data_IF_134237793137
#
_entry.id   IF_134237793137
#
_cell.length_a   1.000
_cell.length_b   1.000
_cell.length_c   1.000
_cell.angle_alpha   90.00
_cell.angle_beta   90.00
_cell.angle_gamma   90.00
#
_symmetry.space_group_name_H-M   'P 1'
#
loop_
_entity.id
_entity.type
_entity.pdbx_description
1 polymer ?
#
# COMPACT_ATOMS: atom_id res chain seq x y z
N UNK A 1 -21.09 6.35 -28.37
CA UNK A 1 -19.79 6.77 -28.24
C UNK A 1 -19.32 5.93 -29.71
N UNK A 2 -18.97 6.34 -30.71
CA UNK A 2 -18.05 5.70 -31.95
C UNK A 2 -16.50 5.10 -30.88
N UNK A 3 -16.12 4.06 -31.35
CA UNK A 3 -14.97 3.11 -30.55
C UNK A 3 -13.97 3.91 -31.08
N UNK A 4 -12.70 4.04 -30.18
CA UNK A 4 -11.45 4.81 -30.68
C UNK A 4 -11.69 5.61 -31.55
N UNK A 5 -12.77 6.84 -31.75
CA UNK A 5 -12.43 8.34 -32.24
C UNK A 5 -12.51 9.20 -31.77
N UNK A 6 -11.47 10.19 -32.10
CA UNK A 6 -11.15 11.23 -30.67
C UNK A 6 -12.52 12.34 -30.49
N UNK A 7 -12.90 12.52 -29.64
CA UNK A 7 -14.16 13.21 -29.30
C UNK A 7 -13.34 14.79 -28.13
N UNK A 8 -13.89 15.95 -28.31
CA UNK A 8 -13.57 16.99 -28.17
C UNK A 8 -14.68 16.95 -26.67
N UNK A 9 -14.03 17.26 -25.53
CA UNK A 9 -14.55 17.54 -24.69
C UNK A 9 -14.37 18.79 -23.97
N UNK A 10 -15.98 19.74 -23.28
CA UNK A 10 -15.06 20.62 -22.91
C UNK A 10 -15.07 20.92 -20.85
N UNK A 11 -13.61 20.16 -21.00
CA UNK A 11 -13.45 19.84 -19.35
C UNK A 11 -12.41 21.37 -18.62
N UNK A 12 -12.60 22.09 -19.44
CA UNK A 12 -11.99 23.86 -18.79
C UNK A 12 -12.51 24.89 -19.66
N UNK A 13 -12.99 25.12 -20.77
CA UNK A 13 -13.35 25.80 -21.58
C UNK A 13 -14.19 24.88 -23.06
N UNK A 14 -15.00 25.55 -23.56
CA UNK A 14 -15.54 25.21 -25.03
C UNK A 14 -14.78 24.23 -25.85
N UNK A 15 -14.44 22.86 -25.74
CA UNK A 15 -14.00 22.28 -26.70
C UNK A 15 -12.90 22.00 -26.87
N UNK A 16 -12.29 22.42 -24.75
CA UNK A 16 -11.22 22.29 -24.40
C UNK A 16 -9.73 21.77 -24.70
N UNK A 17 -10.46 20.28 -24.68
CA UNK A 17 -9.86 18.90 -25.45
C UNK A 17 -10.03 17.85 -25.94
N UNK A 18 -9.14 16.90 -26.67
CA UNK A 18 -9.60 16.11 -27.02
C UNK A 18 -8.97 14.80 -26.80
N UNK A 19 -9.88 13.76 -26.65
CA UNK A 19 -9.61 12.36 -25.92
C UNK A 19 -10.19 11.30 -26.48
N UNK A 20 -9.31 10.46 -26.49
CA UNK A 20 -9.93 8.77 -27.39
C UNK A 20 -9.70 7.96 -26.35
N UNK A 21 -10.90 7.26 -25.76
CA UNK A 21 -11.26 5.99 -24.77
C UNK A 21 -11.20 4.88 -25.94
N UNK A 22 -10.30 4.19 -25.05
CA UNK A 22 -10.15 2.71 -25.53
C UNK A 22 -11.44 1.83 -24.90
N UNK A 23 -11.59 1.25 -26.46
CA UNK A 23 -12.60 -0.22 -26.10
C UNK A 23 -12.41 -0.67 -24.86
N UNK A 24 -13.57 -0.58 -23.96
CA UNK A 24 -13.29 -1.17 -22.49
C UNK A 24 -13.12 -0.58 -21.25
N UNK A 25 -12.62 0.87 -21.65
CA UNK A 25 -12.02 1.51 -20.66
C UNK A 25 -13.10 2.33 -19.77
N UNK A 26 -13.55 1.76 -18.35
CA UNK A 26 -14.26 2.56 -17.51
C UNK A 26 -14.12 3.69 -16.96
N UNK A 27 -12.41 3.58 -17.17
CA UNK A 27 -12.18 4.95 -16.11
C UNK A 27 -11.55 6.05 -17.08
N UNK A 28 -11.63 7.34 -16.23
CA UNK A 28 -10.88 8.61 -16.97
C UNK A 28 -10.36 8.72 -15.34
N UNK A 29 -8.96 9.62 -16.20
CA UNK A 29 -7.84 10.32 -15.24
C UNK A 29 -7.40 11.66 -16.02
N UNK A 30 -8.00 12.17 -14.83
CA UNK A 30 -6.98 13.83 -15.00
C UNK A 30 -5.59 14.17 -14.22
N UNK A 31 -5.00 14.53 -14.91
CA UNK A 31 -3.58 14.66 -14.33
C UNK A 31 -3.12 16.83 -14.44
N UNK A 32 -2.82 16.74 -13.41
CA UNK A 32 -2.28 18.17 -13.39
C UNK A 32 -0.78 18.44 -13.92
N UNK A 33 -0.82 19.24 -14.61
CA UNK A 33 1.07 19.45 -15.43
C UNK A 33 1.99 19.98 -14.27
N UNK A 34 3.20 19.60 -14.29
CA UNK A 34 4.19 19.74 -13.84
C UNK A 34 4.38 19.62 -12.03
N UNK A 35 2.12 18.61 -11.82
CA UNK A 35 2.86 18.28 -10.65
C UNK A 35 2.35 16.42 -10.31
N UNK A 36 1.55 16.23 -11.42
CA UNK A 36 0.93 15.02 -10.97
C UNK A 36 2.20 13.92 -12.18
N UNK A 37 2.49 12.55 -11.72
CA UNK A 37 3.74 11.79 -12.33
C UNK A 37 2.76 10.87 -12.58
N UNK A 38 2.92 10.17 -14.22
CA UNK A 38 2.73 9.03 -14.51
C UNK A 38 1.77 9.50 -15.67
N UNK A 39 0.86 8.03 -16.27
CA UNK A 39 -0.01 8.59 -17.58
C UNK A 39 -1.80 9.16 -16.92
N UNK A 40 -1.98 9.79 -17.66
CA UNK A 40 -3.27 10.39 -17.50
C UNK A 40 -3.94 10.08 -18.77
N UNK A 41 -5.29 10.36 -19.10
CA UNK A 41 -6.10 10.61 -20.10
C UNK A 41 -6.03 11.79 -20.64
N UNK A 42 -5.78 12.81 -19.72
CA UNK A 42 -5.73 14.25 -20.04
C UNK A 42 -5.27 15.20 -18.68
N UNK A 43 -4.46 16.46 -19.71
CA UNK A 43 -3.57 17.34 -18.64
C UNK A 43 -4.15 18.57 -18.36
N UNK A 44 -4.53 19.15 -17.05
CA UNK A 44 -5.02 20.53 -16.92
C UNK A 44 -3.78 21.47 -16.14
N UNK A 45 -4.31 22.85 -16.04
CA UNK A 45 -3.26 23.52 -15.67
C UNK A 45 -3.48 23.45 -14.08
N UNK A 46 -2.35 24.31 -13.29
CA UNK A 46 -3.08 24.31 -11.74
C UNK A 46 -4.05 25.55 -11.84
N UNK A 47 -4.70 24.64 -10.92
CA UNK A 47 -5.39 25.71 -10.62
C UNK A 47 -6.97 26.06 -11.67
N UNK A 48 -6.85 25.11 -12.75
CA UNK A 48 -7.93 24.74 -13.71
C UNK A 48 -9.55 24.46 -12.88
N UNK A 49 -10.40 24.72 -13.39
CA UNK A 49 -11.74 25.08 -12.45
C UNK A 49 -12.16 23.73 -13.99
N UNK A 50 -12.58 22.77 -13.05
CA UNK A 50 -13.50 21.68 -13.80
C UNK A 50 -14.45 21.60 -14.26
N UNK A 51 -14.97 21.37 -15.47
CA UNK A 51 -16.84 21.54 -16.00
C UNK A 51 -16.95 20.06 -16.16
N UNK A 52 -17.33 19.27 -15.09
CA UNK A 52 -18.02 18.21 -14.34
C UNK A 52 -18.83 17.47 -15.41
N UNK A 53 -19.42 18.75 -15.50
CA UNK A 53 -21.16 18.13 -16.65
C UNK A 53 -20.82 17.78 -18.34
N UNK A 54 -19.19 18.07 -18.24
CA UNK A 54 -18.87 17.67 -19.90
C UNK A 54 -18.99 16.03 -19.72
N UNK A 55 -19.31 15.65 -18.48
CA UNK A 55 -18.87 13.64 -18.44
C UNK A 55 -20.36 13.24 -18.63
N UNK A 56 -21.54 13.94 -18.77
CA UNK A 56 -23.07 13.09 -18.46
C UNK A 56 -23.26 12.82 -19.82
N UNK A 57 -23.11 13.44 -20.51
CA UNK A 57 -23.69 12.77 -22.06
C UNK A 57 -22.63 11.77 -22.54
N UNK A 58 -22.15 11.13 -21.94
CA UNK A 58 -21.52 9.78 -21.93
C UNK A 58 -21.81 8.96 -20.94
N UNK A 59 -21.82 7.63 -22.44
CA UNK A 59 -22.41 6.19 -21.49
C UNK A 59 -21.67 5.40 -22.06
N UNK A 60 -21.03 4.18 -21.57
CA UNK A 60 -21.17 2.63 -21.96
C UNK A 60 -21.49 2.27 -23.12
N UNK A 61 -21.38 1.14 -23.85
CA UNK A 61 -22.35 0.24 -25.10
C UNK A 61 -23.29 0.08 -24.27
N UNK A 62 -23.04 -0.70 -22.86
CA UNK A 62 -24.30 -1.29 -22.35
C UNK A 62 -25.35 0.14 -21.72
N UNK A 63 -24.95 0.93 -21.77
CA UNK A 63 -26.36 1.84 -21.37
C UNK A 63 -25.75 2.71 -20.03
N UNK A 64 -24.97 1.74 -19.35
CA UNK A 64 -24.32 2.10 -18.18
C UNK A 64 -23.31 3.95 -18.34
N UNK A 65 -23.93 5.07 -16.99
CA UNK A 65 -22.94 6.45 -17.41
C UNK A 65 -21.07 5.99 -17.43
N UNK A 66 -21.00 6.74 -18.16
CA UNK A 66 -18.84 6.91 -17.99
C UNK A 66 -18.43 7.93 -18.16
N UNK A 67 -17.44 8.10 -17.65
CA UNK A 67 -16.56 7.26 -16.65
C UNK A 67 -17.58 6.95 -15.10
N UNK A 68 -17.30 5.32 -15.06
CA UNK A 68 -17.74 4.77 -13.65
C UNK A 68 -16.21 5.18 -12.21
N UNK A 69 -15.38 5.22 -12.59
CA UNK A 69 -14.10 5.27 -11.79
C UNK A 69 -13.39 6.27 -12.46
N UNK A 70 -12.65 7.04 -11.22
CA UNK A 70 -12.52 8.61 -11.72
C UNK A 70 -10.84 8.34 -10.85
N UNK A 71 -9.55 9.18 -11.69
CA UNK A 71 -8.49 9.10 -11.18
C UNK A 71 -8.01 10.95 -11.14
N UNK A 72 -8.23 11.43 -10.47
CA UNK A 72 -8.10 12.99 -10.22
C UNK A 72 -6.94 13.67 -9.27
N UNK A 73 -6.02 13.87 -10.09
CA UNK A 73 -4.43 14.81 -9.31
C UNK A 73 -4.77 15.95 -9.45
N UNK A 74 -5.89 17.16 -8.34
CA UNK A 74 -6.27 18.44 -8.32
C UNK A 74 -6.92 18.83 -7.33
N UNK A 75 -7.06 20.34 -7.06
CA UNK A 75 -7.67 21.19 -6.21
C UNK A 75 -9.13 21.34 -6.23
N UNK A 76 -9.60 20.78 -7.50
CA UNK A 76 -11.25 21.59 -7.95
C UNK A 76 -12.07 20.38 -7.44
N UNK A 77 -12.94 20.82 -6.45
CA UNK A 77 -13.81 20.03 -5.84
C UNK A 77 -14.85 20.01 -6.23
N UNK A 78 -15.40 20.57 -7.39
CA UNK A 78 -16.60 20.57 -8.09
C UNK A 78 -17.34 19.29 -8.02
N UNK A 79 -16.79 18.01 -8.19
CA UNK A 79 -16.97 16.78 -8.67
C UNK A 79 -17.97 16.63 -7.42
N UNK A 80 -18.03 17.46 -6.44
CA UNK A 80 -18.57 16.48 -5.04
C UNK A 80 -20.03 17.95 -5.46
N UNK A 81 -20.32 18.87 -5.93
CA UNK A 81 -21.64 19.12 -6.27
C UNK A 81 -22.48 18.23 -7.52
N UNK A 82 -21.32 17.64 -8.40
CA UNK A 82 -21.82 17.03 -9.71
C UNK A 82 -22.39 15.61 -9.38
N UNK A 83 -21.79 14.96 -8.53
CA UNK A 83 -21.93 13.51 -8.05
C UNK A 83 -23.32 13.11 -7.35
N UNK A 84 -23.87 14.77 -6.82
CA UNK A 84 -25.09 14.66 -5.81
C UNK A 84 -26.23 14.30 -6.60
N UNK A 85 -26.36 14.23 -8.23
CA UNK A 85 -27.52 13.86 -9.16
C UNK A 85 -26.85 12.54 -10.42
N UNK A 86 -25.65 12.52 -9.58
CA UNK A 86 -24.65 11.24 -10.73
C UNK A 86 -24.08 10.10 -9.78
N UNK A 87 -24.58 9.28 -9.65
CA UNK A 87 -23.59 7.88 -9.19
C UNK A 87 -22.08 7.93 -9.93
N UNK A 88 -21.39 7.61 -8.90
CA UNK A 88 -19.72 7.37 -9.22
C UNK A 88 -19.61 6.01 -8.38
N UNK A 89 -18.94 5.15 -9.06
CA UNK A 89 -18.42 3.90 -8.40
C UNK A 89 -17.09 4.03 -7.57
N UNK A 90 -16.46 4.73 -7.84
CA UNK A 90 -15.02 4.91 -7.69
C UNK A 90 -14.53 6.12 -8.00
N UNK A 91 -14.05 6.94 -6.87
CA UNK A 91 -13.57 8.39 -7.07
C UNK A 91 -12.55 8.68 -6.16
N UNK A 92 -11.10 8.68 -7.26
CA UNK A 92 -9.85 8.79 -6.66
C UNK A 92 -9.23 10.26 -6.69
N UNK A 93 -8.91 10.63 -5.88
CA UNK A 93 -8.53 12.22 -5.36
C UNK A 93 -7.42 12.49 -5.05
N UNK A 94 -6.11 13.31 -5.50
CA UNK A 94 -5.06 13.83 -5.20
C UNK A 94 -4.96 15.03 -5.09
N UNK A 95 -5.68 15.45 -4.00
CA UNK A 95 -4.91 17.07 -3.85
C UNK A 95 -3.45 17.49 -4.02
N UNK A 96 -3.07 18.63 -3.63
CA UNK A 96 -1.79 19.27 -3.93
C UNK A 96 -1.93 20.51 -3.12
N UNK A 97 -2.61 20.88 -2.64
CA UNK A 97 -2.35 22.08 -1.46
C UNK A 97 -4.07 21.83 -0.82
N UNK A 98 -4.16 22.02 0.50
CA UNK A 98 -5.18 21.66 1.20
C UNK A 98 -6.32 22.32 0.89
N UNK A 99 -7.50 21.44 1.17
CA UNK A 99 -8.44 21.28 0.34
C UNK A 99 -10.03 21.39 1.61
N UNK A 100 -11.18 21.80 1.39
CA UNK A 100 -12.15 21.25 2.26
C UNK A 100 -13.59 20.77 1.12
N UNK A 101 -13.83 19.34 1.67
CA UNK A 101 -15.02 18.58 0.81
C UNK A 101 -16.51 18.88 1.41
N UNK A 102 -17.67 18.96 1.33
CA UNK A 102 -18.80 18.35 1.62
C UNK A 102 -19.34 17.45 1.32
N UNK A 103 -18.95 16.27 0.86
CA UNK A 103 -19.59 15.24 0.64
C UNK A 103 -20.70 14.87 1.23
N UNK A 104 -21.59 15.09 2.02
CA UNK A 104 -22.49 14.70 2.74
C UNK A 104 -24.01 14.52 1.71
N UNK A 105 -23.84 14.76 0.63
CA UNK A 105 -24.86 14.78 -0.69
C UNK A 105 -24.18 13.99 -1.62
N UNK A 106 -23.34 13.76 -2.22
CA UNK A 106 -22.34 13.20 -2.91
C UNK A 106 -22.89 11.69 -3.09
N UNK A 107 -22.65 11.29 -4.31
CA UNK A 107 -23.58 9.69 -4.61
C UNK A 107 -22.07 9.42 -5.30
N UNK A 108 -21.14 9.03 -4.13
CA UNK A 108 -19.72 8.38 -4.65
C UNK A 108 -19.84 7.19 -3.93
N UNK A 109 -19.48 5.86 -4.08
CA UNK A 109 -19.45 4.43 -3.56
C UNK A 109 -18.52 4.23 -2.77
N UNK A 110 -17.52 4.30 -3.27
CA UNK A 110 -15.89 4.50 -2.89
C UNK A 110 -15.17 5.54 -3.62
N UNK A 111 -14.95 5.83 -1.98
CA UNK A 111 -13.98 7.35 -2.08
C UNK A 111 -13.13 7.13 -1.73
N UNK A 112 -11.96 7.30 -2.29
CA UNK A 112 -10.54 7.03 -2.43
C UNK A 112 -9.86 9.28 -2.26
N UNK A 113 -9.19 9.09 -0.85
CA UNK A 113 -8.32 10.31 -0.73
C UNK A 113 -6.67 10.28 -0.28
N UNK A 114 -5.95 10.92 -1.32
CA UNK A 114 -4.48 10.82 -0.07
C UNK A 114 -4.07 12.41 -0.07
N UNK A 115 -3.42 11.98 1.13
CA UNK A 115 -2.89 13.46 1.74
C UNK A 115 -1.23 13.44 1.55
N UNK A 116 -0.47 14.37 0.88
CA UNK A 116 0.74 14.33 1.15
C UNK A 116 1.15 14.80 2.61
N UNK A 117 0.94 16.17 2.62
CA UNK A 117 0.96 16.89 3.52
C UNK A 117 0.32 18.15 3.73
N UNK A 118 -0.86 18.39 2.57
CA UNK A 118 -1.66 18.98 2.82
C UNK A 118 -2.83 18.89 3.38
N UNK A 119 -3.40 20.10 4.63
CA UNK A 119 -4.76 19.35 5.07
C UNK A 119 -5.94 19.07 4.00
N UNK A 120 -6.87 18.24 4.24
CA UNK A 120 -7.73 17.68 4.32
C UNK A 120 -8.90 17.52 4.68
N UNK A 121 -9.82 18.76 4.91
CA UNK A 121 -10.57 18.82 5.17
C UNK A 121 -12.16 17.86 4.59
N UNK A 122 -13.11 16.88 5.31
CA UNK A 122 -14.27 16.03 5.06
C UNK A 122 -15.12 15.98 5.73
N UNK A 123 -16.46 16.50 5.13
CA UNK A 123 -18.04 15.67 5.96
C UNK A 123 -18.66 14.92 4.80
N UNK A 124 -18.78 13.38 5.48
CA UNK A 124 -19.08 12.72 4.95
C UNK A 124 -20.33 12.34 4.97
N UNK A 125 -20.83 11.82 3.72
CA UNK A 125 -22.08 11.56 3.65
C UNK A 125 -22.40 9.63 3.95
N UNK A 126 -23.86 9.40 3.86
CA UNK A 126 -24.09 8.19 3.50
C UNK A 126 -24.29 7.23 2.61
N UNK A 127 -23.91 7.92 1.42
CA UNK A 127 -23.66 6.86 0.33
C UNK A 127 -22.40 6.34 -0.15
N UNK A 128 -21.34 7.31 0.94
CA UNK A 128 -20.20 6.34 0.76
C UNK A 128 -19.97 5.39 1.24
N UNK A 129 -19.37 3.91 0.94
CA UNK A 129 -19.65 2.56 1.20
C UNK A 129 -18.60 2.35 2.12
N UNK A 130 -17.43 2.73 0.77
CA UNK A 130 -15.98 2.23 1.26
C UNK A 130 -15.45 4.08 1.48
N UNK A 131 -14.61 4.14 2.66
CA UNK A 131 -13.72 5.05 2.84
C UNK A 131 -12.27 4.80 2.56
N UNK A 132 -11.09 5.24 1.84
CA UNK A 132 -9.83 4.93 1.37
C UNK A 132 -8.71 6.47 2.15
N UNK A 133 -8.26 6.13 3.09
CA UNK A 133 -7.10 7.12 3.41
C UNK A 133 -6.09 6.82 3.19
N UNK A 134 -5.23 7.58 2.37
CA UNK A 134 -3.86 7.09 2.21
C UNK A 134 -2.80 8.12 1.76
N UNK A 135 -1.53 8.36 2.62
CA UNK A 135 -0.52 9.50 2.68
C UNK A 135 -0.16 9.58 4.07
N UNK A 136 -0.12 10.73 4.59
CA UNK A 136 0.20 11.13 5.87
C UNK A 136 -1.37 11.38 6.89
N UNK A 137 -1.45 10.51 7.25
CA UNK A 137 -3.12 10.54 8.18
C UNK A 137 -3.39 11.64 8.88
N UNK A 138 -2.20 11.94 9.56
CA UNK A 138 -2.70 13.21 10.32
C UNK A 138 -2.84 14.22 9.66
N UNK A 139 -3.31 14.32 8.36
CA UNK A 139 -3.31 15.26 7.55
C UNK A 139 -4.93 15.54 7.66
N UNK A 140 -5.94 14.64 7.78
CA UNK A 140 -6.99 14.45 7.64
C UNK A 140 -7.81 14.80 8.87
N UNK A 141 -8.69 15.46 8.26
CA UNK A 141 -9.86 16.14 9.60
C UNK A 141 -11.11 16.11 8.98
N UNK A 142 -12.00 15.12 10.19
CA UNK A 142 -12.98 14.76 9.48
C UNK A 142 -13.81 15.22 10.51
N UNK A 143 -14.54 16.76 10.22
CA UNK A 143 -15.30 17.49 10.79
C UNK A 143 -16.72 16.94 11.18
N UNK A 144 -17.54 15.87 10.29
CA UNK A 144 -18.70 15.16 10.37
C UNK A 144 -18.88 14.22 9.40
N UNK A 145 -19.09 12.72 9.76
CA UNK A 145 -19.78 11.33 9.05
C UNK A 145 -20.36 10.78 9.52
N UNK A 146 -21.45 10.30 8.43
CA UNK A 146 -22.47 9.63 8.38
C UNK A 146 -21.41 8.18 8.74
N UNK A 147 -22.39 6.93 8.87
CA UNK A 147 -21.49 5.83 9.69
C UNK A 147 -21.00 5.09 8.38
N UNK A 148 -19.73 5.27 8.66
CA UNK A 148 -18.75 4.33 7.22
C UNK A 148 -18.84 3.14 7.43
N UNK A 149 -19.56 2.17 6.67
CA UNK A 149 -19.22 0.59 6.34
C UNK A 149 -18.00 -0.06 6.79
N UNK A 150 -16.91 0.60 5.92
CA UNK A 150 -15.62 0.24 5.35
C UNK A 150 -14.40 1.39 5.63
N UNK A 151 -13.36 1.09 6.06
CA UNK A 151 -12.57 1.76 6.36
C UNK A 151 -11.06 1.20 5.76
N UNK A 152 -10.17 2.00 4.91
CA UNK A 152 -9.37 1.40 4.58
C UNK A 152 -7.92 2.70 4.46
N UNK A 153 -7.06 2.02 5.16
CA UNK A 153 -5.97 3.22 5.75
C UNK A 153 -4.76 2.69 5.38
N UNK A 154 -4.20 3.31 4.53
CA UNK A 154 -2.82 3.24 3.73
C UNK A 154 -1.47 4.38 4.11
N UNK A 155 -0.94 4.78 5.22
CA UNK A 155 -0.10 5.50 5.76
C UNK A 155 0.68 5.65 5.00
N UNK A 156 1.56 6.78 4.69
CA UNK A 156 2.77 6.62 4.18
C UNK A 156 4.10 6.69 5.09
N UNK A 157 4.60 5.25 5.24
CA UNK A 157 5.21 4.61 6.34
C UNK A 157 6.62 5.09 6.03
N UNK A 158 7.57 5.12 6.80
CA UNK A 158 9.30 6.06 6.58
C UNK A 158 10.35 4.39 6.36
N UNK A 159 10.87 4.16 5.41
CA UNK A 159 11.42 3.31 4.89
C UNK A 159 12.61 2.89 5.95
N UNK A 160 13.54 4.00 6.69
CA UNK A 160 14.77 3.54 7.77
C UNK A 160 14.00 4.37 8.84
N UNK A 161 12.61 3.74 9.33
CA UNK A 161 12.30 4.64 10.48
C UNK A 161 12.07 3.29 11.79
N UNK A 162 12.37 3.79 12.83
CA UNK A 162 12.22 2.26 13.93
C UNK A 162 11.05 2.89 14.36
N UNK A 163 10.45 3.92 14.67
CA UNK A 163 9.41 4.48 15.10
C UNK A 163 8.18 3.75 15.07
N UNK A 164 7.48 2.83 15.28
CA UNK A 164 6.17 2.27 14.55
C UNK A 164 5.49 3.57 14.43
N UNK A 165 4.50 3.57 13.38
CA UNK A 165 3.58 4.28 13.00
C UNK A 165 2.44 4.10 13.13
N UNK A 166 2.06 5.26 14.39
CA UNK A 166 1.08 5.20 15.28
C UNK A 166 -0.52 5.79 14.30
N UNK A 167 -1.98 5.58 14.26
CA UNK A 167 -2.97 6.00 13.20
C UNK A 167 -2.92 7.25 14.44
N UNK A 168 -3.34 8.48 14.20
CA UNK A 168 -4.22 9.39 14.55
C UNK A 168 -5.89 9.33 15.25
N UNK A 169 -6.07 9.78 15.64
CA UNK A 169 -7.10 9.67 16.46
C UNK A 169 -8.10 10.20 15.57
N UNK A 170 -9.21 8.92 15.13
CA UNK A 170 -10.37 8.89 14.27
C UNK A 170 -11.83 9.32 15.32
N UNK A 171 -12.08 10.06 15.65
CA UNK A 171 -13.50 9.65 16.68
C UNK A 171 -14.31 9.53 15.99
N UNK A 172 -14.40 9.68 14.70
CA UNK A 172 -16.08 9.82 14.15
C UNK A 172 -16.18 8.31 13.15
N UNK A 173 -15.15 7.61 13.15
CA UNK A 173 -15.00 6.11 12.88
C UNK A 173 -14.79 5.05 13.75
N UNK A 174 -14.93 5.36 15.34
CA UNK A 174 -14.85 4.85 16.32
C UNK A 174 -16.14 3.21 16.31
N UNK A 175 -17.11 3.60 15.44
CA UNK A 175 -18.23 2.71 14.97
C UNK A 175 -18.13 1.71 13.88
N UNK A 176 -16.96 1.47 13.40
CA UNK A 176 -16.68 1.44 11.60
C UNK A 176 -16.48 -0.04 12.05
N UNK A 177 -16.92 -0.92 11.27
CA UNK A 177 -17.28 -2.47 11.46
C UNK A 177 -15.52 -3.29 10.72
N UNK A 178 -15.54 -2.55 9.59
CA UNK A 178 -14.62 -3.28 9.33
C UNK A 178 -13.51 -1.93 8.04
N UNK A 179 -12.17 -2.67 8.97
CA UNK A 179 -10.97 -2.10 8.57
C UNK A 179 -9.66 -2.81 8.14
N UNK A 180 -9.12 -2.05 6.90
CA UNK A 180 -8.33 -2.81 5.91
C UNK A 180 -7.10 -1.58 6.55
N UNK A 181 -5.95 -1.87 6.80
CA UNK A 181 -4.44 -1.55 7.26
C UNK A 181 -3.75 -2.03 6.15
N UNK A 182 -2.72 -1.13 5.15
CA UNK A 182 -2.11 -1.42 4.41
C UNK A 182 -0.58 -0.76 4.30
N UNK A 183 0.40 -1.63 4.59
CA UNK A 183 1.96 -1.08 4.76
C UNK A 183 2.92 -1.86 3.91
N UNK A 184 3.98 -1.20 3.65
CA UNK A 184 5.00 -1.68 3.15
C UNK A 184 5.29 -3.27 3.93
N UNK A 185 5.87 -4.29 3.39
CA UNK A 185 6.34 -5.48 4.41
C UNK A 185 7.61 -4.96 4.54
N UNK A 186 8.32 -4.10 3.99
CA UNK A 186 9.72 -3.36 5.01
C UNK A 186 9.54 -1.83 5.27
N UNK A 187 10.07 -1.41 6.36
CA UNK A 187 10.49 -0.36 6.61
C UNK A 187 9.85 0.09 7.86
N UNK A 188 8.92 0.93 8.44
CA UNK A 188 8.71 1.31 9.24
C UNK A 188 7.09 0.45 9.63
N UNK A 189 7.25 0.15 10.98
CA UNK A 189 6.21 -0.91 11.29
C UNK A 189 4.35 -0.07 11.09
N UNK A 190 3.53 -0.66 11.44
CA UNK A 190 2.34 0.17 11.62
C UNK A 190 2.21 -1.05 13.55
N UNK A 191 1.66 0.30 14.21
CA UNK A 191 1.52 -0.04 15.58
C UNK A 191 -0.03 -0.69 15.76
N UNK A 192 -0.44 -1.64 15.85
CA UNK A 192 -1.53 -2.62 16.00
C UNK A 192 -2.39 -1.87 17.47
N UNK A 193 -1.86 -1.20 18.24
CA UNK A 193 -2.21 -1.00 19.36
C UNK A 193 -3.25 0.52 19.06
N UNK A 194 -2.80 1.10 17.87
CA UNK A 194 -3.61 2.10 17.05
C UNK A 194 -5.11 2.15 16.79
N UNK A 195 -5.58 0.73 16.57
CA UNK A 195 -6.97 0.11 16.21
C UNK A 195 -7.49 0.27 17.19
N UNK A 196 -7.41 0.34 18.42
CA UNK A 196 -8.18 0.09 19.79
C UNK A 196 -8.48 0.83 19.95
N UNK A 197 -8.82 2.50 19.23
CA UNK A 197 -9.88 2.96 18.99
C UNK A 197 -11.12 3.04 18.22
N UNK A 198 -11.27 2.02 17.26
CA UNK A 198 -12.36 1.23 17.16
C UNK A 198 -12.89 0.43 17.73
N UNK A 199 -14.35 0.73 18.54
CA UNK A 199 -14.76 -0.51 19.24
C UNK A 199 -15.91 -1.05 19.10
N UNK A 200 -16.24 -0.66 17.71
CA UNK A 200 -17.02 -1.96 16.73
C UNK A 200 -16.69 -2.92 15.95
N UNK A 201 -15.31 -3.22 16.26
CA UNK A 201 -14.48 -3.35 14.89
C UNK A 201 -14.58 -5.11 14.66
N UNK A 202 -15.68 -5.65 13.32
CA UNK A 202 -15.70 -6.93 13.32
C UNK A 202 -14.92 -7.65 12.76
N UNK A 203 -14.60 -6.81 11.56
CA UNK A 203 -13.58 -7.71 10.40
C UNK A 203 -12.17 -6.95 10.58
N UNK A 204 -10.63 -6.96 10.50
CA UNK A 204 -9.12 -6.64 10.45
C UNK A 204 -8.88 -7.03 9.22
N UNK A 205 -7.99 -6.36 8.41
CA UNK A 205 -6.78 -6.78 7.22
C UNK A 205 -6.25 -5.90 7.10
N UNK A 206 -5.04 -7.13 7.68
CA UNK A 206 -3.51 -5.66 7.98
C UNK A 206 -2.37 -6.65 6.83
N UNK A 207 -1.89 -5.61 6.23
CA UNK A 207 -1.16 -6.41 5.72
C UNK A 207 0.37 -5.31 5.82
N UNK A 208 1.42 -5.99 5.61
CA UNK A 208 2.64 -5.32 5.93
C UNK A 208 3.72 -5.71 7.03
N UNK A 209 4.72 -4.70 7.49
CA UNK A 209 5.43 -4.87 8.89
C UNK A 209 4.29 -4.50 9.97
N UNK A 210 4.17 -5.35 10.39
CA UNK A 210 3.21 -4.72 12.00
C UNK A 210 3.99 -5.45 13.14
N UNK A 211 3.69 -3.95 14.64
CA UNK A 211 4.07 -4.50 15.61
C UNK A 211 3.30 -4.20 16.61
N UNK A 212 3.22 -4.76 17.95
CA UNK A 212 1.93 -5.15 18.91
C UNK A 212 0.92 -5.40 18.71
N UNK A 213 1.05 -6.80 17.73
CA UNK A 213 -0.15 -7.28 17.57
C UNK A 213 -1.09 -8.37 18.69
N UNK A 214 -0.07 -8.06 19.75
CA UNK A 214 -0.56 -8.69 21.42
C UNK A 214 -2.05 -7.87 21.62
N UNK A 215 -1.94 -6.24 20.93
CA UNK A 215 -3.30 -5.50 21.13
C UNK A 215 -4.20 -5.89 20.63
N UNK A 216 -4.41 -7.18 19.87
CA UNK A 216 -5.56 -7.35 18.79
C UNK A 216 -6.51 -8.35 19.78
N UNK A 217 -5.85 -8.58 20.81
CA UNK A 217 -6.54 -8.95 21.76
C UNK A 217 -8.19 -8.90 22.49
N UNK A 218 -7.59 -7.20 22.55
CA UNK A 218 -8.72 -6.51 22.74
C UNK A 218 -10.21 -6.27 22.16
N UNK A 219 -9.70 -6.39 21.28
CA UNK A 219 -10.61 -5.97 19.82
C UNK A 219 -11.47 -7.90 20.21
N UNK A 220 -12.57 -7.69 20.68
CA UNK A 220 -13.04 -9.19 21.20
C UNK A 220 -14.20 -9.54 20.42
N UNK A 221 -14.80 -8.34 19.65
CA UNK A 221 -15.54 -8.79 18.65
C UNK A 221 -15.04 -9.16 17.22
N UNK A 222 -14.04 -9.49 17.23
CA UNK A 222 -13.25 -9.92 15.97
C UNK A 222 -14.25 -11.29 15.09
N UNK A 223 -15.26 -10.99 14.22
CA UNK A 223 -15.61 -12.36 13.55
C UNK A 223 -14.44 -12.79 11.97
N UNK A 224 -13.29 -11.69 11.73
CA UNK A 224 -12.92 -11.97 10.64
C UNK A 224 -11.38 -11.53 10.28
N UNK A 225 -10.36 -11.61 10.13
CA UNK A 225 -9.16 -11.30 10.52
C UNK A 225 -8.10 -12.00 8.71
N UNK A 226 -7.96 -10.77 8.61
CA UNK A 226 -6.95 -10.97 7.25
C UNK A 226 -5.60 -10.38 7.83
N UNK A 227 -4.40 -11.31 7.45
CA UNK A 227 -2.81 -10.90 7.67
C UNK A 227 -2.26 -11.81 5.98
N UNK A 228 -2.38 -10.34 5.56
CA UNK A 228 -1.04 -10.38 4.59
C UNK A 228 0.17 -9.97 4.35
N UNK A 229 1.20 -10.59 3.58
CA UNK A 229 2.98 -10.19 3.51
C UNK A 229 3.14 -9.98 4.82
N UNK A 230 2.96 -10.38 5.98
CA UNK A 230 3.19 -10.00 7.50
C UNK A 230 4.73 -10.80 7.58
N UNK A 231 5.58 -9.75 7.55
CA UNK A 231 6.97 -10.53 8.10
C UNK A 231 7.30 -11.01 9.42
N UNK A 232 6.79 -10.20 10.64
CA UNK A 232 6.88 -10.78 11.59
C UNK A 232 5.29 -11.03 12.41
N UNK A 233 5.21 -11.99 12.96
CA UNK A 233 3.76 -12.56 13.72
C UNK A 233 4.20 -12.46 15.22
N UNK A 234 5.17 -12.13 15.93
CA UNK A 234 5.35 -11.92 17.25
C UNK A 234 4.39 -11.02 17.75
N UNK A 235 4.05 -12.09 18.63
CA UNK A 235 2.96 -11.63 20.05
C UNK A 235 1.87 -11.63 19.36
N UNK A 236 1.37 -12.62 18.08
CA UNK A 236 0.37 -12.65 17.57
C UNK A 236 -0.66 -13.40 18.69
N UNK A 237 -2.37 -12.52 19.01
CA UNK A 237 -2.50 -13.98 19.80
C UNK A 237 -2.92 -15.23 19.15
N UNK A 238 -3.34 -16.27 20.29
CA UNK A 238 -4.10 -16.90 19.69
C UNK A 238 -5.49 -16.99 18.70
N UNK A 239 -5.73 -17.61 18.01
CA UNK A 239 -7.15 -17.93 17.16
C UNK A 239 -8.10 -17.59 18.05
N UNK A 240 -8.21 -18.56 18.94
CA UNK A 240 -9.10 -19.08 19.91
C UNK A 240 -9.61 -17.97 20.87
N UNK A 241 -8.65 -16.98 20.96
CA UNK A 241 -9.06 -15.71 21.58
C UNK A 241 -10.43 -14.85 21.23
N UNK A 242 -10.79 -15.21 20.26
CA UNK A 242 -11.82 -14.24 19.31
C UNK A 242 -12.93 -15.66 18.98
N UNK A 243 -13.86 -15.55 19.97
CA UNK A 243 -14.69 -16.99 19.82
C UNK A 243 -15.70 -16.91 18.89
N UNK A 244 -15.57 -15.57 18.02
CA UNK A 244 -16.79 -14.99 17.40
C UNK A 244 -16.25 -15.31 15.75
N UNK A 245 -15.07 -16.17 15.94
CA UNK A 245 -14.00 -15.45 14.38
C UNK A 245 -14.67 -16.85 13.51
N UNK A 246 -14.87 -16.60 12.60
CA UNK A 246 -15.47 -17.76 11.36
C UNK A 246 -14.88 -17.39 10.23
N UNK A 247 -14.05 -16.33 10.06
CA UNK A 247 -13.15 -16.10 8.68
C UNK A 247 -11.80 -15.72 8.98
N UNK A 248 -11.20 -16.45 8.39
CA UNK A 248 -9.23 -16.37 8.74
C UNK A 248 -8.60 -16.49 7.82
N UNK A 249 -7.69 -15.75 7.65
CA UNK A 249 -6.43 -16.02 5.96
C UNK A 249 -5.13 -15.11 6.78
N UNK A 250 -4.32 -16.42 6.40
CA UNK A 250 -2.48 -16.06 6.55
C UNK A 250 -2.31 -16.30 5.04
N UNK A 251 -1.56 -15.08 4.57
CA UNK A 251 -1.05 -15.70 3.26
C UNK A 251 0.26 -14.93 2.82
N UNK A 252 1.55 -15.04 2.81
CA UNK A 252 2.27 -14.44 2.76
C UNK A 252 2.60 -14.17 4.42
N UNK A 253 2.80 -14.87 5.51
CA UNK A 253 3.20 -14.47 6.77
C UNK A 253 4.27 -15.44 6.82
N UNK A 254 4.88 -14.57 8.14
CA UNK A 254 6.07 -15.32 8.53
C UNK A 254 6.18 -16.69 8.76
N UNK A 255 7.29 -17.82 8.79
CA UNK A 255 7.15 -18.73 9.01
C UNK A 255 7.05 -19.50 10.35
N UNK A 256 7.25 -19.21 11.09
CA UNK A 256 7.48 -20.23 12.30
C UNK A 256 6.19 -20.08 13.05
N UNK A 257 5.76 -18.27 13.30
CA UNK A 257 3.96 -18.16 14.13
C UNK A 257 3.27 -18.67 12.74
N UNK A 258 3.27 -18.51 11.73
CA UNK A 258 2.17 -19.07 10.62
C UNK A 258 2.11 -20.57 10.72
N UNK A 259 2.99 -21.44 11.38
CA UNK A 259 2.95 -23.08 11.34
C UNK A 259 2.17 -23.23 12.77
N UNK A 260 1.97 -22.34 13.54
CA UNK A 260 1.32 -22.34 14.89
C UNK A 260 -0.07 -22.36 14.47
N UNK A 261 -0.44 -20.88 13.96
CA UNK A 261 -1.60 -19.99 13.73
C UNK A 261 -2.40 -21.78 12.52
N UNK A 262 -1.72 -21.86 11.51
CA UNK A 262 -2.20 -23.10 11.10
C UNK A 262 -2.61 -24.24 11.68
N UNK A 263 -1.88 -24.70 12.57
CA UNK A 263 -2.72 -25.93 13.27
C UNK A 263 -3.53 -25.77 14.82
N UNK A 264 -3.52 -24.25 15.28
CA UNK A 264 -4.71 -23.63 15.63
C UNK A 264 -5.94 -23.68 14.44
N UNK A 265 -5.69 -23.03 13.88
CA UNK A 265 -6.93 -23.62 12.82
C UNK A 265 -7.71 -24.52 12.60
N UNK A 266 -6.92 -25.57 12.49
CA UNK A 266 -6.95 -26.74 11.85
C UNK A 266 -7.93 -27.71 13.54
N UNK A 267 -7.12 -27.13 14.64
CA UNK A 267 -7.96 -27.46 15.71
C UNK A 267 -9.50 -26.60 15.84
N UNK A 268 -9.71 -25.47 15.55
CA UNK A 268 -10.92 -24.54 15.59
C UNK A 268 -11.80 -24.94 14.56
N UNK A 269 -11.45 -25.29 13.34
CA UNK A 269 -12.19 -26.51 12.42
C UNK A 269 -12.56 -27.29 12.54
N UNK A 270 -12.43 -28.09 13.68
CA UNK A 270 -13.63 -29.38 14.81
C UNK A 270 -14.70 -28.64 15.33
N UNK A 271 -14.35 -27.48 15.77
CA UNK A 271 -15.18 -27.25 17.25
C UNK A 271 -16.38 -26.15 16.47
N UNK A 272 -15.79 -25.14 15.35
CA UNK A 272 -16.73 -24.54 15.13
C UNK A 272 -16.44 -24.12 13.20
N UNK A 273 -17.64 -24.00 12.64
CA UNK A 273 -17.67 -23.27 10.92
C UNK A 273 -17.28 -22.57 10.70
N UNK A 274 -15.96 -22.29 9.37
CA UNK A 274 -15.43 -21.01 9.44
C UNK A 274 -16.35 -20.58 7.76
N UNK A 275 -16.83 -19.74 7.67
CA UNK A 275 -17.18 -19.03 6.23
C UNK A 275 -15.62 -19.37 5.25
N UNK A 276 -14.72 -19.03 5.81
CA UNK A 276 -13.68 -19.53 4.96
C UNK A 276 -11.96 -19.56 5.97
N UNK A 277 -11.35 -20.48 5.67
CA UNK A 277 -10.11 -20.35 6.64
C UNK A 277 -9.05 -20.82 6.12
N UNK A 278 -7.70 -20.32 5.88
CA UNK A 278 -6.46 -20.93 5.53
C UNK A 278 -5.46 -20.04 6.00
N UNK A 279 -4.21 -21.00 5.81
CA UNK A 279 -2.78 -20.39 5.86
C UNK A 279 -2.35 -21.04 4.91
N UNK A 280 -1.37 -19.86 4.19
CA UNK A 280 -0.69 -20.55 2.91
C UNK A 280 0.58 -19.57 2.84
N UNK A 281 1.38 -20.05 1.99
CA UNK A 281 2.63 -19.10 2.03
C UNK A 281 3.55 -18.83 2.90
N UNK A 282 3.32 -19.99 3.91
CA UNK A 282 4.71 -19.16 4.88
C UNK A 282 5.98 -18.98 4.29
N UNK A 283 6.83 -17.87 4.91
CA UNK A 283 8.07 -17.27 4.15
C UNK A 283 8.76 -17.01 5.85
N UNK A 284 10.03 -17.17 5.51
CA UNK A 284 11.50 -16.77 5.57
C UNK A 284 11.16 -15.20 6.15
N UNK A 285 11.57 -14.55 7.20
CA UNK A 285 11.53 -13.22 7.44
C UNK A 285 12.56 -12.59 6.55
N UNK A 286 13.93 -13.17 5.83
CA UNK A 286 14.86 -12.77 5.11
C UNK A 286 14.27 -12.66 3.58
N UNK A 287 12.87 -13.21 3.32
CA UNK A 287 12.35 -13.32 1.98
C UNK A 287 11.44 -12.25 1.62
N UNK A 288 11.12 -11.12 2.59
CA UNK A 288 10.46 -10.55 2.53
C UNK A 288 11.43 -9.39 2.27
N UNK A 289 12.50 -9.09 3.23
CA UNK A 289 13.55 -8.24 2.82
C UNK A 289 14.04 -8.42 1.23
N UNK A 290 14.10 -9.23 1.03
CA UNK A 290 14.67 -9.97 -0.42
C UNK A 290 13.51 -9.55 -1.72
N UNK A 291 12.63 -9.81 -1.34
CA UNK A 291 11.40 -9.18 -2.57
C UNK A 291 10.91 -7.48 -2.68
N UNK A 292 10.62 -6.98 -1.02
CA UNK A 292 10.14 -5.67 -0.56
C UNK A 292 11.72 -5.06 -0.15
N UNK A 293 12.62 -5.27 0.48
CA UNK A 293 13.78 -4.61 0.96
C UNK A 293 15.19 -4.64 0.02
N UNK A 294 14.71 -4.54 -1.57
CA UNK A 294 15.96 -4.29 -1.82
C UNK A 294 16.47 -3.47 -2.37
N UNK A 295 17.80 -3.04 -1.54
CA UNK A 295 18.47 -1.55 -1.23
C UNK A 295 18.50 -0.57 -2.42
N UNK A 296 18.64 -0.77 -3.53
CA UNK A 296 19.58 -0.60 -4.72
C UNK A 296 17.97 0.12 -5.59
N UNK A 297 16.59 0.19 -5.33
CA UNK A 297 15.62 0.41 -5.18
C UNK A 297 14.76 1.78 -5.63
N UNK A 298 15.87 2.58 -4.93
CA UNK A 298 15.55 4.30 -5.25
C UNK A 298 17.32 4.81 -6.02
N UNK A 299 17.93 3.91 -6.35
CA UNK A 299 18.95 4.21 -7.29
C UNK A 299 18.69 4.38 -8.89
N UNK A 300 19.22 5.01 -9.57
CA UNK A 300 18.74 5.51 -11.06
C UNK A 300 18.87 4.39 -12.00
N UNK A 301 17.82 4.26 -12.81
CA UNK A 301 17.60 2.78 -13.20
C UNK A 301 18.37 2.41 -13.93
N UNK A 302 18.94 2.63 -14.79
CA UNK A 302 20.69 2.07 -14.90
C UNK A 302 21.19 0.94 -13.93
N UNK A 303 21.56 2.04 -12.85
CA UNK A 303 22.33 1.44 -11.63
C UNK A 303 21.72 0.40 -10.72
N UNK A 304 20.48 1.29 -11.04
CA UNK A 304 19.48 -0.08 -9.79
C UNK A 304 18.79 -1.03 -10.47
N UNK A 305 19.25 -1.14 -11.83
CA UNK A 305 18.92 -2.80 -12.90
C UNK A 305 19.93 -3.83 -12.54
N UNK A 306 20.96 -3.55 -12.87
CA UNK A 306 22.45 -3.89 -12.73
C UNK A 306 22.94 -4.40 -11.29
N UNK A 307 22.58 -3.93 -9.92
CA UNK A 307 22.71 -3.77 -9.00
C UNK A 307 21.61 -4.64 -8.41
N UNK A 308 20.44 -4.72 -8.88
CA UNK A 308 19.25 -5.94 -8.63
C UNK A 308 19.67 -7.02 -9.01
N UNK A 309 20.09 -6.96 -10.15
CA UNK A 309 20.04 -8.45 -10.59
C UNK A 309 21.60 -8.84 -10.29
N UNK A 310 22.55 -8.84 -10.20
CA UNK A 310 24.00 -9.25 -9.36
C UNK A 310 23.29 -9.55 -7.95
N UNK A 311 22.45 -8.90 -6.89
CA UNK A 311 22.07 -8.92 -5.65
C UNK A 311 21.36 -10.03 -5.45
N UNK A 312 20.55 -10.40 -6.97
CA UNK A 312 19.31 -11.58 -6.72
C UNK A 312 20.12 -12.64 -7.68
N UNK A 313 20.85 -12.68 -8.22
CA UNK A 313 22.16 -13.56 -8.31
C UNK A 313 22.44 -14.43 -7.08
N UNK A 314 23.47 -13.40 -6.40
CA UNK A 314 23.85 -13.72 -5.35
C UNK A 314 22.99 -14.37 -4.02
N UNK A 315 22.08 -13.83 -4.03
CA UNK A 315 20.48 -14.48 -3.29
C UNK A 315 20.86 -16.34 -3.27
N UNK A 316 20.56 -16.62 -4.79
CA UNK A 316 20.26 -17.63 -5.33
C UNK A 316 21.58 -18.64 -5.10
N UNK A 317 22.81 -17.88 -5.05
CA UNK A 317 23.88 -18.78 -5.17
C UNK A 317 24.00 -18.87 -3.78
N UNK A 318 24.31 -18.29 -2.59
CA UNK A 318 24.46 -17.83 -1.08
C UNK A 318 23.30 -18.91 -0.58
N UNK A 319 22.01 -18.95 -1.19
CA UNK A 319 20.93 -19.65 -0.59
C UNK A 319 21.65 -21.43 -1.28
N UNK A 320 22.17 -21.50 -1.79
CA UNK A 320 22.63 -23.40 -2.21
C UNK A 320 24.14 -23.44 -2.24
N UNK A 321 25.22 -22.57 -1.15
CA UNK A 321 26.50 -22.57 -0.65
C UNK A 321 26.31 -23.93 0.08
N UNK A 322 27.43 -24.44 -0.03
CA UNK A 322 28.15 -25.14 1.41
C UNK A 322 29.32 -25.16 1.90
N UNK A 323 29.79 -23.78 1.56
CA UNK A 323 30.82 -23.65 2.28
C UNK A 323 31.11 -21.86 2.39
N UNK A 324 31.75 -21.07 3.44
CA UNK A 324 31.79 -19.71 3.63
C UNK A 324 32.67 -18.99 2.47
N UNK A 325 33.48 -20.06 1.41
CA UNK A 325 34.21 -19.43 0.68
C UNK A 325 33.15 -19.14 -0.36
N UNK A 326 32.26 -19.68 -0.75
CA UNK A 326 31.12 -19.57 -1.93
C UNK A 326 30.51 -18.06 -1.67
N UNK A 327 30.14 -18.34 -0.36
CA UNK A 327 29.37 -17.35 0.06
C UNK A 327 30.09 -15.92 -0.03
N UNK A 328 31.21 -15.84 0.00
CA UNK A 328 32.46 -14.67 0.03
C UNK A 328 32.08 -14.64 -1.71
N UNK A 329 32.54 -15.42 -1.93
CA UNK A 329 32.73 -15.23 -3.58
C UNK A 329 31.84 -14.89 -4.25
N UNK A 330 30.24 -15.24 -4.13
CA UNK A 330 29.20 -14.11 -4.59
C UNK A 330 28.74 -12.87 -3.82
N UNK A 331 29.44 -12.57 -2.47
CA UNK A 331 28.99 -11.67 -1.74
C UNK A 331 30.38 -10.66 -3.01
N UNK A 332 31.56 -11.07 -3.11
CA UNK A 332 32.35 -10.48 -3.94
C UNK A 332 32.07 -9.91 -4.91
N UNK A 333 31.14 -10.16 -5.93
CA UNK A 333 30.87 -10.74 -7.22
C UNK A 333 30.31 -9.27 -6.99
N UNK A 334 29.03 -8.70 -6.24
CA UNK A 334 27.76 -7.87 -6.09
C UNK A 334 28.95 -6.72 -5.59
N UNK A 335 30.03 -7.01 -4.85
CA UNK A 335 30.78 -5.48 -4.69
C UNK A 335 31.77 -5.23 -5.68
N UNK A 336 32.23 -6.27 -6.46
CA UNK A 336 32.82 -5.73 -7.79
C UNK A 336 32.04 -5.23 -8.40
N UNK A 337 30.86 -5.45 -9.16
CA UNK A 337 29.91 -5.03 -9.52
C UNK A 337 29.51 -3.52 -9.45
N UNK A 338 29.26 -3.13 -8.32
CA UNK A 338 28.96 -1.89 -7.98
C UNK A 338 30.41 -0.99 -8.33
N UNK A 339 31.37 -1.29 -7.22
CA UNK A 339 32.80 -0.81 -7.87
C UNK A 339 32.44 -0.04 -9.16
N UNK A 340 32.14 -1.07 -10.24
CA UNK A 340 32.33 -0.28 -11.78
C UNK A 340 31.29 0.48 -12.29
N UNK A 341 30.04 0.75 -11.43
CA UNK A 341 28.73 1.65 -11.53
C UNK A 341 29.30 2.65 -11.40
N UNK A 342 29.26 3.79 -13.22
CA UNK A 342 29.10 5.23 -12.72
C UNK A 342 28.52 5.72 -11.77
N UNK A 343 28.88 7.56 -11.07
CA UNK A 343 28.33 7.98 -10.75
C UNK A 343 27.25 7.83 -8.72
N UNK A 344 28.35 6.67 -8.62
CA UNK A 344 27.25 5.96 -7.53
C UNK A 344 27.66 6.74 -6.14
N UNK A 345 26.53 7.63 -5.85
CA UNK A 345 26.43 8.13 -4.62
C UNK A 345 26.44 7.87 -3.35
N UNK A 346 27.29 8.99 -1.71
CA UNK A 346 27.55 8.41 -0.73
C UNK A 346 26.27 6.97 0.11
N UNK A 347 25.42 7.80 -0.36
CA UNK A 347 24.05 6.95 0.00
C UNK A 347 23.76 5.53 -0.69
N UNK A 348 24.12 5.71 -2.62
CA UNK A 348 23.99 4.50 -2.82
C UNK A 348 25.73 3.15 -2.15
N UNK A 349 26.62 3.67 -1.77
CA UNK A 349 27.56 3.42 -1.13
C UNK A 349 27.19 2.49 0.32
N UNK A 350 26.12 3.18 0.70
CA UNK A 350 25.88 2.71 1.61
C UNK A 350 24.55 1.52 1.74
N UNK A 351 23.93 1.49 0.64
CA UNK A 351 22.92 -0.10 0.63
C UNK A 351 23.34 -0.48 0.11
N UNK A 352 25.04 -0.49 -0.55
CA UNK A 352 25.83 -1.70 -1.36
C UNK A 352 26.07 -2.60 0.17
N UNK A 353 26.11 -1.83 1.41
CA UNK A 353 26.86 -2.83 2.63
C UNK A 353 25.68 -3.36 3.08
N UNK A 354 24.55 -2.62 3.44
CA UNK A 354 23.16 -3.13 3.17
C UNK A 354 22.72 -4.48 2.97
N UNK A 355 23.50 -4.64 1.29
CA UNK A 355 22.80 -5.30 0.66
C UNK A 355 24.41 -6.66 1.22
N UNK A 356 25.48 -6.27 1.76
CA UNK A 356 26.37 -7.34 2.09
C UNK A 356 25.51 -8.32 3.25
N UNK A 357 24.96 -7.56 3.91
CA UNK A 357 23.98 -7.78 5.49
C UNK A 357 22.87 -8.89 5.32
N UNK A 358 22.30 -8.12 4.22
CA UNK A 358 21.21 -9.40 4.05
C UNK A 358 21.37 -10.40 2.92
N UNK A 359 22.83 -10.22 2.37
CA UNK A 359 23.07 -11.92 1.70
C UNK A 359 23.45 -12.74 2.56
N UNK A 360 24.05 -12.19 3.44
CA UNK A 360 24.56 -12.95 5.03
C UNK A 360 23.57 -13.98 5.88
N UNK A 361 22.11 -13.01 6.01
CA UNK A 361 21.23 -13.45 6.04
C UNK A 361 19.96 -14.52 5.96
N UNK A 362 20.76 -14.64 4.49
CA UNK A 362 20.26 -15.60 3.15
C UNK A 362 20.76 -17.05 3.73
N UNK A 363 22.14 -17.09 4.21
CA UNK A 363 22.73 -17.96 4.32
C UNK A 363 22.61 -19.10 4.82
N UNK A 364 22.94 -20.12 4.80
CA UNK A 364 22.67 -21.36 5.82
C UNK A 364 23.67 -21.86 6.71
N UNK A 365 24.89 -21.12 6.29
CA UNK A 365 26.05 -20.96 7.34
C UNK A 365 25.98 -20.11 7.77
N UNK A 366 26.03 -19.89 9.47
CA UNK A 366 26.50 -18.97 10.52
C UNK A 366 27.69 -17.71 9.92
N UNK A 367 27.52 -16.72 9.34
CA UNK A 367 28.33 -16.01 8.94
C UNK A 367 27.96 -14.94 9.32
N UNK A 368 28.93 -14.24 10.60
CA UNK A 368 28.71 -12.85 11.26
C UNK A 368 28.74 -11.79 10.26
N UNK A 369 28.35 -10.54 10.93
CA UNK A 369 28.38 -9.06 10.41
C UNK A 369 29.73 -8.50 10.14
N UNK A 370 30.35 -9.28 11.36
CA UNK A 370 31.83 -8.33 11.10
C UNK A 370 33.09 -9.12 9.94
N UNK A 371 32.67 -10.14 9.86
CA UNK A 371 33.40 -11.55 8.79
C UNK A 371 32.98 -10.74 7.16
N UNK A 372 31.43 -10.39 7.62
CA UNK A 372 31.35 -10.08 5.77
C UNK A 372 31.49 -8.75 5.93
N UNK A 373 31.21 -7.58 6.74
CA UNK A 373 32.24 -6.37 6.70
C UNK A 373 33.50 -6.02 6.44
N UNK A 374 34.27 -7.43 6.98
CA UNK A 374 35.60 -7.66 6.54
C UNK A 374 36.00 -7.60 5.12
N UNK A 375 35.10 -8.51 4.53
CA UNK A 375 35.10 -9.01 3.09
C UNK A 375 34.49 -7.64 1.82
N UNK A 376 33.87 -7.43 2.79
CA UNK A 376 33.05 -5.76 2.14
C UNK A 376 34.01 -4.86 1.86
N UNK A 377 34.85 -4.01 3.14
CA UNK A 377 36.51 -3.34 3.21
C UNK A 377 37.42 -4.05 2.20
N UNK A 378 37.43 -5.02 2.18
CA UNK A 378 38.25 -5.62 1.11
C UNK A 378 38.21 -5.51 -0.18
N UNK A 379 37.10 -5.50 -0.42
CA UNK A 379 36.87 -5.36 -2.52
C UNK A 379 36.31 -4.01 -2.49
N UNK A 380 35.75 -3.22 -1.82
CA UNK A 380 34.95 -1.99 -2.29
C UNK A 380 36.15 -1.10 -2.18
N UNK A 381 35.62 0.00 -3.01
CA UNK A 381 36.93 0.93 -3.57
C UNK A 381 36.56 2.33 -4.04
N UNK A 382 35.26 2.39 -3.59
CA UNK A 382 34.49 3.76 -2.55
C UNK A 382 34.57 4.06 -1.24
#
# INVERSE_FOLDING_TARGET
MQKDQPVCISLTAAQSHKITIPAGQGSFSIGTKGISKGKYDIWVEKGDVIQWNCFDEFSTPAGSRWPRFFYYAGNDNGFVQWSEQRPVEDFHWFPYESVSADLTKADIGNFHVHAAGEQVELKLGSKIRRLYLSGNLAQFHIKQSARIPYLHLSPDTVKKEIIPYKLPVFTKFEQVPHIDVNVPPVGQAFDCESLLQFTNLKSLSLSGNLTNLHALKELKHLESIELRYVPDLADMPALATWSQLTYFIGWNIEEETGKVLKKELQQLSKERVFTYASVSKLRKKIWFTAEYGIPFAGWADKNAKLATKAYKTALKEISKAKTENEVKVSIVEVIRLINTLPDIETTEREDAGLAVDQLIQSSSLSITSEKANQWFDEYRDF
#
